data_IF_841636053301
#
_entry.id   IF_841636053301
#
_cell.length_a   1.000
_cell.length_b   1.000
_cell.length_c   1.000
_cell.angle_alpha   90.00
_cell.angle_beta   90.00
_cell.angle_gamma   90.00
#
_symmetry.space_group_name_H-M   'P 1'
#
loop_
_entity.id
_entity.type
_entity.pdbx_description
1 polymer ?
#
# COMPACT_ATOMS: atom_id res chain seq x y z
N UNK A 1 3.11 -12.63 -36.64
CA UNK A 1 3.76 -11.29 -36.61
C UNK A 1 5.36 -12.04 -36.08
N UNK A 2 5.35 -12.69 -34.60
CA UNK A 2 6.63 -13.51 -34.36
C UNK A 2 7.16 -14.86 -34.63
N UNK A 3 6.32 -15.13 -35.87
CA UNK A 3 6.72 -16.78 -36.26
C UNK A 3 6.79 -17.51 -34.86
N UNK A 4 6.12 -17.46 -34.17
CA UNK A 4 6.28 -18.60 -32.93
C UNK A 4 5.29 -19.66 -33.62
N UNK A 5 5.37 -20.93 -33.50
CA UNK A 5 4.49 -22.17 -33.34
C UNK A 5 3.08 -21.59 -32.43
N UNK A 6 1.98 -21.79 -33.01
CA UNK A 6 1.06 -21.48 -32.42
C UNK A 6 -0.09 -22.61 -32.36
N UNK A 7 -0.58 -23.12 -30.87
CA UNK A 7 -1.98 -24.01 -31.09
C UNK A 7 -3.37 -23.20 -30.89
N UNK A 8 -4.54 -23.15 -32.02
CA UNK A 8 -5.50 -22.26 -31.90
C UNK A 8 -6.67 -23.21 -31.40
N UNK A 9 -7.34 -23.46 -30.40
CA UNK A 9 -8.08 -23.78 -29.49
C UNK A 9 -9.29 -23.50 -30.03
N UNK A 10 -9.71 -21.99 -29.58
CA UNK A 10 -11.56 -21.55 -30.12
C UNK A 10 -11.52 -22.15 -31.57
N UNK A 11 -10.38 -21.67 -32.78
CA UNK A 11 -10.63 -22.07 -33.91
C UNK A 11 -11.06 -23.59 -33.80
N UNK A 12 -10.71 -24.26 -33.00
CA UNK A 12 -11.49 -25.72 -33.58
C UNK A 12 -12.54 -25.82 -33.59
N UNK A 13 -12.71 -25.32 -31.98
CA UNK A 13 -14.45 -25.53 -31.11
C UNK A 13 -15.42 -24.70 -32.25
N UNK A 14 -15.11 -23.49 -33.07
CA UNK A 14 -16.18 -22.50 -33.87
C UNK A 14 -16.33 -23.68 -35.19
N UNK A 15 -15.07 -24.31 -35.22
CA UNK A 15 -15.38 -25.06 -36.58
C UNK A 15 -16.30 -26.14 -37.06
N UNK A 16 -16.43 -26.99 -35.05
CA UNK A 16 -17.15 -28.14 -34.68
C UNK A 16 -18.29 -27.27 -34.22
N UNK A 17 -18.89 -26.38 -34.03
CA UNK A 17 -20.40 -25.60 -33.75
C UNK A 17 -20.50 -25.41 -34.98
N UNK A 18 -19.61 -24.64 -36.06
CA UNK A 18 -20.02 -24.64 -37.28
C UNK A 18 -20.94 -25.94 -37.83
N UNK A 19 -20.22 -26.75 -37.53
CA UNK A 19 -20.64 -27.74 -38.57
C UNK A 19 -21.84 -28.41 -37.66
N UNK A 20 -22.63 -28.32 -36.72
CA UNK A 20 -23.11 -28.52 -35.89
C UNK A 20 -22.98 -29.90 -34.95
N UNK A 21 -21.48 -29.99 -34.94
CA UNK A 21 -21.09 -30.80 -34.39
C UNK A 21 -20.98 -30.51 -32.84
N UNK A 22 -20.73 -29.23 -31.94
CA UNK A 22 -20.70 -29.09 -30.88
C UNK A 22 -21.46 -27.96 -30.67
N UNK A 23 -21.83 -27.98 -29.21
CA UNK A 23 -23.02 -27.23 -28.89
C UNK A 23 -22.32 -26.42 -27.57
N UNK A 24 -22.03 -24.88 -27.96
CA UNK A 24 -20.78 -24.36 -27.36
C UNK A 24 -21.77 -24.05 -25.86
N UNK A 25 -22.71 -23.83 -25.45
CA UNK A 25 -23.47 -23.33 -24.19
C UNK A 25 -24.80 -24.06 -24.21
N UNK A 26 -24.82 -24.95 -23.09
CA UNK A 26 -26.13 -25.42 -22.85
C UNK A 26 -26.16 -26.62 -21.71
N UNK A 27 -27.28 -27.50 -21.95
CA UNK A 27 -27.17 -28.59 -20.68
C UNK A 27 -27.41 -30.35 -21.81
N UNK A 28 -26.76 -31.23 -20.89
CA UNK A 28 -26.74 -32.60 -21.69
C UNK A 28 -28.19 -32.65 -22.36
N UNK A 29 -28.80 -32.32 -22.10
CA UNK A 29 -30.37 -32.84 -22.57
C UNK A 29 -30.82 -32.23 -23.69
N UNK A 30 -30.06 -30.74 -24.18
CA UNK A 30 -29.83 -30.56 -25.48
C UNK A 30 -29.15 -30.89 -26.51
N UNK A 31 -28.07 -30.83 -25.71
CA UNK A 31 -26.86 -31.71 -26.31
C UNK A 31 -26.75 -33.13 -27.18
N UNK A 32 -27.87 -33.23 -27.61
CA UNK A 32 -27.82 -34.82 -27.98
C UNK A 32 -27.37 -35.25 -29.26
N UNK A 33 -26.28 -35.37 -29.42
CA UNK A 33 -25.17 -36.37 -30.82
C UNK A 33 -24.39 -34.82 -30.99
N UNK A 34 -24.26 -33.95 -29.72
CA UNK A 34 -23.03 -32.84 -30.26
C UNK A 34 -22.07 -32.97 -28.96
N UNK A 35 -21.21 -32.48 -29.24
CA UNK A 35 -20.53 -32.22 -27.73
C UNK A 35 -20.62 -31.01 -27.30
N UNK A 36 -21.15 -30.95 -25.56
CA UNK A 36 -21.51 -29.91 -25.20
C UNK A 36 -20.07 -29.67 -24.19
N UNK A 37 -19.92 -27.96 -24.83
CA UNK A 37 -18.38 -27.22 -24.80
C UNK A 37 -18.53 -27.00 -23.40
N UNK A 38 -19.95 -26.17 -22.77
CA UNK A 38 -19.55 -25.46 -21.38
C UNK A 38 -21.38 -25.67 -21.22
N UNK A 39 -21.38 -25.46 -19.74
CA UNK A 39 -22.82 -25.03 -19.04
C UNK A 39 -22.91 -23.60 -19.30
N UNK A 40 -22.22 -22.79 -19.05
CA UNK A 40 -22.23 -21.10 -18.72
C UNK A 40 -22.05 -20.40 -19.73
N UNK A 41 -21.21 -20.94 -21.18
CA UNK A 41 -20.64 -19.91 -22.13
C UNK A 41 -18.86 -20.00 -21.95
N UNK A 42 -18.55 -20.33 -20.62
CA UNK A 42 -16.87 -19.65 -20.58
C UNK A 42 -16.07 -21.24 -19.94
N UNK A 43 -16.66 -21.68 -18.98
CA UNK A 43 -15.83 -22.66 -18.68
C UNK A 43 -16.41 -24.39 -19.19
N UNK A 44 -15.09 -24.60 -19.82
CA UNK A 44 -15.27 -25.96 -20.21
C UNK A 44 -15.75 -26.71 -19.37
N UNK A 45 -17.00 -28.06 -20.00
CA UNK A 45 -16.86 -28.87 -18.56
C UNK A 45 -16.09 -30.38 -19.28
N UNK A 46 -16.07 -31.68 -18.91
CA UNK A 46 -15.33 -32.54 -19.12
C UNK A 46 -15.07 -32.51 -20.72
N UNK A 47 -16.38 -32.84 -21.15
CA UNK A 47 -16.10 -32.34 -23.08
C UNK A 47 -15.38 -31.34 -23.93
N UNK A 48 -15.45 -30.56 -23.55
CA UNK A 48 -14.94 -28.84 -23.84
C UNK A 48 -13.72 -29.36 -23.36
N UNK A 49 -13.23 -29.47 -22.40
CA UNK A 49 -12.09 -29.74 -21.78
C UNK A 49 -10.89 -31.00 -22.65
N UNK A 50 -11.76 -31.85 -22.80
CA UNK A 50 -10.93 -32.99 -23.89
C UNK A 50 -10.86 -32.64 -25.04
N UNK A 51 -11.95 -31.91 -25.98
CA UNK A 51 -11.70 -31.02 -26.99
C UNK A 51 -10.69 -30.24 -26.83
N UNK A 52 -10.12 -29.49 -26.28
CA UNK A 52 -9.21 -28.93 -25.68
C UNK A 52 -7.67 -29.37 -25.86
N UNK A 53 -7.97 -30.49 -25.05
CA UNK A 53 -6.55 -31.68 -24.49
C UNK A 53 -6.19 -31.97 -26.07
N UNK A 54 -7.20 -32.40 -26.62
CA UNK A 54 -6.82 -33.66 -28.26
C UNK A 54 -6.00 -32.41 -29.08
N UNK A 55 -6.83 -31.02 -29.03
CA UNK A 55 -6.54 -29.87 -29.98
C UNK A 55 -4.77 -29.67 -29.61
N UNK A 56 -4.48 -29.26 -28.32
CA UNK A 56 -3.32 -29.23 -28.00
C UNK A 56 -2.33 -30.75 -27.91
N UNK A 57 -2.83 -31.54 -27.88
CA UNK A 57 -2.26 -33.04 -28.30
C UNK A 57 -1.23 -32.85 -29.90
N UNK A 58 -2.48 -32.49 -30.73
CA UNK A 58 -2.17 -32.49 -32.32
C UNK A 58 -1.53 -31.50 -32.68
N UNK A 59 -1.34 -30.50 -31.61
CA UNK A 59 -0.65 -29.32 -32.15
C UNK A 59 0.62 -29.15 -31.78
N UNK A 60 0.96 -29.81 -30.64
CA UNK A 60 2.43 -30.32 -30.19
C UNK A 60 2.89 -31.54 -30.99
N UNK A 61 2.04 -32.58 -31.65
CA UNK A 61 2.78 -33.28 -32.57
C UNK A 61 3.14 -32.85 -33.62
N UNK A 62 2.17 -31.75 -34.25
CA UNK A 62 2.64 -30.96 -35.40
C UNK A 62 3.94 -30.37 -35.35
N UNK A 63 3.85 -29.51 -34.04
CA UNK A 63 5.08 -28.55 -33.91
C UNK A 63 6.64 -29.65 -33.76
N UNK A 64 6.08 -30.36 -32.93
CA UNK A 64 7.65 -31.61 -32.88
C UNK A 64 7.83 -31.94 -34.57
N UNK A 65 6.66 -32.56 -35.35
CA UNK A 65 7.03 -32.74 -36.73
C UNK A 65 8.05 -31.75 -37.73
N UNK A 66 7.70 -31.00 -37.45
CA UNK A 66 7.95 -29.62 -38.08
C UNK A 66 9.20 -29.39 -38.11
N UNK A 67 9.41 -29.74 -36.73
CA UNK A 67 11.29 -29.82 -36.24
C UNK A 67 12.29 -28.42 -36.70
N UNK A 68 11.50 -27.35 -36.28
CA UNK A 68 12.67 -26.02 -36.47
C UNK A 68 13.71 -26.38 -35.06
N UNK A 69 15.28 -26.51 -35.95
CA UNK A 69 16.04 -26.22 -34.98
C UNK A 69 16.07 -25.26 -34.70
N UNK A 70 16.74 -25.35 -32.91
CA UNK A 70 16.78 -24.30 -32.21
C UNK A 70 17.17 -23.25 -32.97
N UNK A 71 16.36 -21.88 -33.69
CA UNK A 71 17.34 -20.93 -33.80
C UNK A 71 16.62 -19.76 -33.01
N UNK A 72 17.99 -18.98 -32.93
CA UNK A 72 18.12 -17.72 -32.53
C UNK A 72 16.40 -16.90 -33.12
N UNK A 73 15.50 -16.62 -32.48
CA UNK A 73 14.66 -15.89 -32.68
C UNK A 73 15.40 -14.41 -32.35
N UNK A 74 15.62 -13.24 -33.57
CA UNK A 74 15.33 -12.28 -33.24
C UNK A 74 13.75 -11.17 -33.24
N UNK A 75 13.93 -10.76 -31.90
CA UNK A 75 12.50 -10.34 -31.21
C UNK A 75 12.59 -9.00 -32.14
N UNK A 76 11.41 -8.97 -33.33
CA UNK A 76 11.04 -7.64 -34.04
C UNK A 76 11.06 -6.32 -33.01
N UNK A 77 11.13 -5.18 -33.55
CA UNK A 77 10.32 -4.39 -32.78
C UNK A 77 9.16 -4.00 -32.10
N UNK A 78 8.99 -4.08 -30.90
CA UNK A 78 7.22 -4.33 -30.26
C UNK A 78 6.26 -3.63 -30.70
N UNK A 79 4.96 -4.05 -30.67
CA UNK A 79 4.29 -3.52 -31.63
C UNK A 79 3.10 -2.22 -30.66
N UNK A 80 3.75 -2.50 -29.51
CA UNK A 80 3.02 -1.58 -28.49
C UNK A 80 4.15 -1.20 -27.39
N UNK A 81 4.20 -0.06 -26.67
CA UNK A 81 5.38 0.43 -26.12
C UNK A 81 5.50 -0.51 -24.84
N UNK A 82 6.82 -0.10 -24.70
CA UNK A 82 7.80 -1.34 -23.59
C UNK A 82 7.42 -1.03 -22.19
N UNK A 83 6.76 -0.35 -22.13
CA UNK A 83 6.47 0.93 -20.51
C UNK A 83 6.60 -0.53 -19.58
N UNK A 84 5.69 -1.44 -19.44
CA UNK A 84 5.99 -2.41 -18.49
C UNK A 84 7.01 -3.25 -18.67
N UNK A 85 7.89 -3.65 -19.24
CA UNK A 85 8.95 -4.34 -19.26
C UNK A 85 9.93 -4.55 -17.91
N UNK A 86 9.49 -3.21 -17.86
CA UNK A 86 10.46 -3.28 -15.74
C UNK A 86 9.45 -2.73 -15.18
N UNK A 87 8.25 -3.64 -15.01
CA UNK A 87 7.72 -3.86 -14.06
C UNK A 87 7.70 -5.06 -13.78
N UNK A 88 7.58 -5.44 -11.79
CA UNK A 88 8.47 -6.44 -11.62
C UNK A 88 7.38 -6.41 -10.35
N UNK A 89 7.72 -7.77 -9.43
CA UNK A 89 7.08 -7.85 -7.90
C UNK A 89 7.37 -8.36 -7.03
N UNK A 90 7.68 -7.48 -6.06
CA UNK A 90 8.83 -7.90 -5.23
C UNK A 90 8.03 -8.20 -3.71
N UNK A 91 9.07 -9.05 -2.86
CA UNK A 91 8.88 -9.59 -1.45
C UNK A 91 8.84 -8.41 -0.66
N UNK A 92 7.86 -8.29 0.05
CA UNK A 92 7.60 -6.95 0.45
C UNK A 92 8.80 -6.77 1.32
N UNK A 93 9.44 -7.80 2.58
CA UNK A 93 10.40 -7.45 3.60
C UNK A 93 12.14 -7.51 2.75
N UNK A 94 12.00 -7.73 1.50
CA UNK A 94 12.98 -7.95 0.25
C UNK A 94 14.06 -6.53 0.59
N UNK A 95 12.54 -5.26 0.17
CA UNK A 95 12.93 -4.44 -0.22
C UNK A 95 12.32 -2.90 0.67
N UNK A 96 11.32 -3.36 1.44
CA UNK A 96 10.60 -2.19 2.54
C UNK A 96 11.25 -2.73 3.97
N UNK A 97 11.05 -1.51 4.65
CA UNK A 97 11.69 -1.60 6.56
C UNK A 97 10.34 -1.54 6.83
N UNK A 98 9.93 -2.04 7.66
CA UNK A 98 8.48 -2.19 8.71
C UNK A 98 8.73 -1.87 9.65
N UNK A 99 7.71 -1.33 10.28
CA UNK A 99 7.98 -0.93 12.01
C UNK A 99 7.65 -2.42 12.71
N UNK A 100 8.27 -2.29 14.30
CA UNK A 100 7.77 -3.41 15.33
C UNK A 100 6.61 -3.82 15.08
N UNK A 101 5.08 -3.42 14.34
CA UNK A 101 3.95 -3.70 14.59
C UNK A 101 3.86 -4.80 13.73
N UNK A 102 4.68 -4.71 12.64
CA UNK A 102 4.01 -5.15 11.36
C UNK A 102 5.24 -7.02 11.90
N UNK A 103 4.05 -7.71 10.84
CA UNK A 103 4.33 -9.60 11.29
C UNK A 103 4.38 -10.05 9.94
N UNK A 104 5.49 -11.25 9.66
CA UNK A 104 5.40 -12.01 8.40
C UNK A 104 4.42 -12.99 8.88
N UNK A 105 3.56 -13.86 8.14
CA UNK A 105 2.56 -14.91 8.56
C UNK A 105 2.78 -15.83 7.16
N UNK A 106 2.93 -17.16 7.36
CA UNK A 106 2.96 -18.10 6.45
C UNK A 106 1.46 -18.40 6.44
N UNK A 107 0.91 -18.35 4.72
CA UNK A 107 0.13 -18.36 4.03
C UNK A 107 -0.67 -19.82 4.23
N UNK A 108 -0.16 -20.66 3.96
CA UNK A 108 -0.08 -22.48 4.03
C UNK A 108 -0.63 -22.73 5.39
N UNK A 109 -0.17 -21.80 6.67
CA UNK A 109 -0.50 -22.39 7.42
C UNK A 109 -1.90 -21.82 7.99
N UNK A 110 -1.90 -20.51 7.60
CA UNK A 110 -2.64 -19.76 7.70
C UNK A 110 -4.47 -19.73 7.50
N UNK A 111 -5.71 -20.02 8.31
CA UNK A 111 -6.47 -20.53 7.80
C UNK A 111 -7.46 -20.16 6.68
N UNK A 112 -7.71 -18.83 6.72
CA UNK A 112 -8.32 -17.83 6.76
C UNK A 112 -7.67 -17.50 4.83
N UNK A 113 -6.08 -17.81 4.95
CA UNK A 113 -5.12 -17.34 3.87
C UNK A 113 -4.97 -18.38 3.09
N UNK A 114 -4.89 -19.48 3.54
CA UNK A 114 -4.47 -21.02 2.91
C UNK A 114 -4.36 -21.09 1.53
N UNK A 115 -5.47 -20.29 0.93
CA UNK A 115 -6.24 -20.55 -0.53
C UNK A 115 -4.61 -19.88 -1.45
N UNK A 116 -4.63 -18.73 -0.69
CA UNK A 116 -3.40 -17.88 -1.53
C UNK A 116 -2.01 -17.98 -1.47
N UNK A 117 -1.36 -19.52 -0.87
CA UNK A 117 -0.25 -20.23 -0.91
C UNK A 117 0.47 -20.54 -2.20
N UNK A 118 -0.14 -20.59 -3.11
CA UNK A 118 0.06 -20.35 -4.30
C UNK A 118 0.54 -19.21 -5.04
N UNK A 119 0.09 -18.08 -4.39
CA UNK A 119 0.49 -16.69 -4.93
C UNK A 119 1.83 -16.16 -3.62
N UNK A 120 1.40 -15.82 -2.42
CA UNK A 120 2.55 -15.76 -1.61
C UNK A 120 2.16 -16.39 -0.47
N UNK A 121 3.67 -17.11 -0.41
CA UNK A 121 4.09 -18.44 0.47
C UNK A 121 3.94 -17.37 1.95
N UNK A 122 4.45 -15.79 2.19
CA UNK A 122 4.41 -15.16 3.18
C UNK A 122 3.71 -13.90 2.57
N UNK A 123 3.28 -12.99 3.93
CA UNK A 123 2.60 -12.45 3.80
C UNK A 123 2.74 -11.12 4.97
N UNK A 124 2.95 -10.05 4.59
CA UNK A 124 3.26 -9.01 6.05
C UNK A 124 1.82 -8.35 5.97
N UNK A 125 1.81 -8.10 7.89
CA UNK A 125 0.28 -8.07 7.94
C UNK A 125 0.39 -7.11 9.26
N UNK A 126 -0.21 -6.17 9.58
CA UNK A 126 -0.31 -5.38 10.44
C UNK A 126 -2.40 -4.58 10.98
N UNK A 127 -2.97 -5.12 11.58
CA UNK A 127 -4.11 -4.42 12.45
C UNK A 127 -3.70 -2.97 13.14
N UNK A 128 -2.51 -2.61 13.49
CA UNK A 128 -2.13 -1.41 13.99
C UNK A 128 -2.12 -0.16 13.21
N UNK A 129 -3.12 0.86 13.67
CA UNK A 129 -3.67 2.09 13.36
C UNK A 129 -1.78 2.61 13.28
N UNK A 130 -1.71 3.62 12.35
CA UNK A 130 -0.56 4.05 12.30
C UNK A 130 0.32 3.15 11.95
N UNK A 131 0.92 2.24 12.14
CA UNK A 131 2.09 1.39 11.37
C UNK A 131 2.19 1.45 10.23
N UNK A 132 3.41 1.40 9.61
CA UNK A 132 3.86 1.74 8.63
C UNK A 132 5.05 0.80 7.92
N UNK A 133 5.13 0.28 6.56
CA UNK A 133 6.45 0.45 6.12
C UNK A 133 7.12 1.35 4.70
N UNK A 134 8.44 1.43 4.84
CA UNK A 134 8.93 2.10 3.61
C UNK A 134 9.96 1.90 2.89
N UNK A 135 10.01 1.78 1.52
CA UNK A 135 11.12 1.27 0.66
C UNK A 135 11.32 2.46 -0.08
N UNK A 136 11.95 2.31 -0.87
CA UNK A 136 12.76 3.42 -2.03
C UNK A 136 12.53 2.89 -3.53
N UNK A 137 12.62 3.56 -4.64
CA UNK A 137 12.20 3.14 -5.60
C UNK A 137 13.08 4.23 -6.69
N UNK A 138 13.62 3.87 -8.04
CA UNK A 138 13.58 4.94 -9.19
C UNK A 138 12.42 3.66 -9.99
N UNK A 139 11.67 4.81 -10.75
CA UNK A 139 10.79 4.79 -11.30
C UNK A 139 9.52 5.43 -11.51
N UNK A 140 8.19 4.94 -11.62
CA UNK A 140 6.99 5.87 -12.35
C UNK A 140 5.79 5.56 -11.58
N UNK A 141 6.18 4.11 -11.31
CA UNK A 141 4.60 3.45 -10.71
C UNK A 141 4.89 2.63 -9.65
N UNK A 142 4.36 2.50 -8.51
CA UNK A 142 3.94 1.60 -7.59
C UNK A 142 2.59 0.85 -7.31
N UNK A 143 2.54 -0.50 -6.73
CA UNK A 143 1.34 -0.74 -6.23
C UNK A 143 1.28 -1.90 -5.03
N UNK A 144 0.09 -2.39 -4.46
CA UNK A 144 0.02 -2.95 -3.54
C UNK A 144 -0.64 -4.15 -4.39
N UNK A 145 0.24 -5.71 -3.85
CA UNK A 145 -0.67 -7.09 -4.36
C UNK A 145 -0.79 -7.46 -3.07
N UNK A 146 -2.44 -7.43 -2.24
CA UNK A 146 -2.66 -7.72 -0.78
C UNK A 146 -3.75 -8.77 -1.08
N UNK A 147 -4.21 -9.01 0.15
CA UNK A 147 -5.57 -9.99 -0.05
C UNK A 147 -6.77 -8.88 0.76
N UNK A 148 -7.44 -8.88 0.14
CA UNK A 148 -8.85 -8.09 0.37
C UNK A 148 -9.71 -9.17 1.65
N UNK A 149 -10.41 -8.94 2.49
CA UNK A 149 -11.41 -10.10 3.35
C UNK A 149 -11.83 -8.79 4.39
N UNK A 150 -13.04 -9.03 4.80
CA UNK A 150 -13.91 -8.55 6.00
C UNK A 150 -13.16 -7.07 6.62
N UNK A 151 -12.19 -7.56 7.72
CA UNK A 151 -11.19 -7.49 8.52
C UNK A 151 -10.10 -6.30 8.04
N UNK A 152 -10.30 -6.33 6.61
CA UNK A 152 -8.64 -4.86 6.13
C UNK A 152 -9.40 -3.84 6.24
N UNK A 153 -8.67 -2.84 6.40
CA UNK A 153 -8.55 -1.33 6.34
C UNK A 153 -8.47 -0.70 5.24
N UNK A 154 -7.99 0.33 5.54
CA UNK A 154 -7.02 1.76 4.58
C UNK A 154 -6.04 1.93 4.86
N UNK A 155 -5.27 2.33 3.48
CA UNK A 155 -3.73 2.82 3.90
C UNK A 155 -3.68 4.63 3.27
N UNK A 156 -2.70 5.22 3.69
CA UNK A 156 -2.30 6.16 3.47
C UNK A 156 -0.87 6.06 2.99
N UNK A 157 -0.46 6.88 1.98
CA UNK A 157 0.46 7.05 0.85
C UNK A 157 1.08 8.26 1.25
N UNK A 158 2.50 8.00 1.66
CA UNK A 158 3.11 9.56 1.60
C UNK A 158 4.56 9.22 0.42
N UNK A 159 4.63 9.72 -0.47
CA UNK A 159 5.41 10.22 -1.30
C UNK A 159 6.98 11.02 -1.04
N UNK A 160 8.23 11.09 -0.81
CA UNK A 160 9.13 11.67 -0.72
C UNK A 160 8.56 12.49 1.22
N UNK A 161 8.57 12.02 1.87
CA UNK A 161 7.57 12.22 3.07
C UNK A 161 6.21 13.40 3.27
N UNK A 162 5.62 13.62 1.68
CA UNK A 162 4.36 14.06 1.98
C UNK A 162 3.22 13.09 1.83
N UNK A 163 2.26 13.53 2.28
CA UNK A 163 0.81 12.83 2.13
C UNK A 163 0.65 13.31 0.70
N UNK A 164 0.27 12.41 -0.11
CA UNK A 164 -0.44 12.44 -1.32
C UNK A 164 -1.92 11.96 -1.15
N UNK A 165 -2.63 13.03 -2.12
CA UNK A 165 -4.11 12.26 -2.81
C UNK A 165 -4.49 11.70 -3.83
N UNK A 166 -5.01 10.37 -3.75
CA UNK A 166 -5.01 9.54 -5.27
C UNK A 166 -6.50 9.41 -6.12
N UNK A 167 -6.08 10.28 -6.68
CA UNK A 167 -7.05 10.23 -7.68
C UNK A 167 -7.44 9.15 -8.63
N UNK A 168 -8.28 8.42 -8.67
CA UNK A 168 -8.70 7.26 -9.12
C UNK A 168 -9.14 7.96 -10.97
N UNK A 169 -7.88 7.25 -11.78
CA UNK A 169 -7.95 7.71 -13.36
C UNK A 169 -8.13 6.53 -14.01
N UNK A 170 -8.65 5.13 -13.83
CA UNK A 170 -9.14 4.34 -14.72
C UNK A 170 -9.40 3.02 -13.35
N UNK A 171 -10.73 2.24 -13.72
CA UNK A 171 -11.37 1.38 -13.33
C UNK A 171 -11.50 0.34 -14.08
N UNK A 172 -10.57 0.56 -15.24
CA UNK A 172 -11.06 -1.01 -16.13
C UNK A 172 -10.15 -1.80 -16.08
N UNK A 173 -10.64 -3.33 -15.78
CA UNK A 173 -9.49 -4.26 -15.29
C UNK A 173 -8.42 -3.97 -13.79
N UNK A 174 -8.21 -2.95 -13.40
CA UNK A 174 -7.87 -2.79 -11.77
C UNK A 174 -7.78 -1.14 -12.09
N UNK A 175 -7.36 -0.92 -10.74
CA UNK A 175 -7.62 0.59 -10.07
C UNK A 175 -5.94 1.46 -10.68
N UNK A 176 -6.46 2.29 -11.05
CA UNK A 176 -5.12 3.12 -11.63
C UNK A 176 -5.57 4.30 -10.37
N UNK A 177 -4.65 4.83 -9.78
CA UNK A 177 -4.70 5.88 -8.98
C UNK A 177 -3.15 6.96 -9.59
N UNK A 178 -3.18 8.38 -9.58
CA UNK A 178 -2.23 9.59 -9.65
C UNK A 178 -1.83 10.01 -8.26
N UNK A 179 -1.09 10.31 -8.32
CA UNK A 179 -0.39 10.72 -7.08
C UNK A 179 -0.94 12.44 -7.58
N UNK A 180 -1.85 12.91 -5.98
CA UNK A 180 -2.32 14.45 -6.37
C UNK A 180 -1.92 15.33 -5.21
N UNK A 181 -1.58 16.41 -5.31
CA UNK A 181 -1.77 17.48 -3.94
C UNK A 181 -3.10 18.19 -3.88
N UNK A 182 -4.04 17.70 -5.21
CA UNK A 182 -5.09 18.98 -4.70
C UNK A 182 -6.64 18.01 -4.66
N UNK A 183 -6.41 17.01 -5.77
CA UNK A 183 -7.59 15.74 -5.85
C UNK A 183 -7.46 14.38 -5.62
N UNK A 184 -8.63 14.13 -4.91
CA UNK A 184 -8.70 12.66 -4.50
C UNK A 184 -8.75 12.29 -3.14
N UNK A 185 -8.42 11.05 -2.81
CA UNK A 185 -8.37 10.38 -1.19
C UNK A 185 -6.99 10.50 -0.95
N UNK A 186 -6.86 10.95 0.72
CA UNK A 186 -5.99 10.72 1.27
C UNK A 186 -5.23 9.09 1.74
N UNK A 187 -6.71 8.32 1.38
CA UNK A 187 -6.66 7.07 2.11
C UNK A 187 -6.69 6.24 0.67
N UNK A 188 -6.37 5.30 0.55
CA UNK A 188 -6.17 3.77 -0.68
C UNK A 188 -7.03 2.84 0.31
N UNK A 189 -8.68 2.93 -0.32
CA UNK A 189 -9.43 1.76 0.39
C UNK A 189 -8.90 0.33 0.29
N UNK A 190 -8.75 -0.84 1.12
CA UNK A 190 -8.45 -1.74 0.61
C UNK A 190 -9.88 -2.97 0.85
N UNK A 191 -11.10 -2.77 1.54
CA UNK A 191 -12.22 -2.71 1.65
C UNK A 191 -12.86 -2.94 0.42
N UNK A 192 -13.28 -3.93 -0.13
CA UNK A 192 -14.25 -3.57 -1.34
C UNK A 192 -15.80 -4.43 -1.51
N UNK A 193 -16.75 -5.07 -1.98
CA UNK A 193 -17.79 -5.28 -2.15
C UNK A 193 -17.80 -6.69 -2.29
N UNK A 194 -16.34 -7.59 -2.85
CA UNK A 194 -16.15 -8.84 -2.67
C UNK A 194 -15.40 -9.02 -1.36
N UNK A 195 -15.69 -8.24 -0.29
CA UNK A 195 -14.70 -8.87 0.91
C UNK A 195 -15.80 -9.49 1.59
N UNK A 196 -17.10 -9.69 1.46
CA UNK A 196 -18.32 -9.97 2.27
C UNK A 196 -17.91 -11.17 2.75
N UNK A 197 -17.67 -11.57 3.92
CA UNK A 197 -17.35 -12.76 4.62
C UNK A 197 -16.35 -13.81 3.99
N UNK A 198 -15.25 -13.13 2.77
CA UNK A 198 -14.32 -14.15 1.49
C UNK A 198 -13.50 -12.92 2.05
N UNK A 199 -12.31 -13.44 1.10
CA UNK A 199 -10.95 -12.93 1.01
C UNK A 199 -10.70 -13.47 -0.58
N UNK A 200 -9.88 -12.37 -0.69
CA UNK A 200 -9.72 -12.05 -2.70
C UNK A 200 -8.30 -11.13 -2.35
N UNK A 201 -7.28 -12.31 -3.48
CA UNK A 201 -6.40 -11.28 -3.94
C UNK A 201 -6.54 -10.07 -4.40
N UNK A 202 -5.69 -8.73 -4.48
CA UNK A 202 -6.72 -7.91 -4.90
C UNK A 202 -4.76 -6.90 -5.19
N UNK A 203 -5.28 -6.04 -6.52
CA UNK A 203 -3.90 -5.14 -6.51
C UNK A 203 -4.63 -3.59 -7.11
N UNK A 204 -3.77 -2.63 -6.69
CA UNK A 204 -3.95 -1.25 -7.05
C UNK A 204 -2.55 -0.69 -7.65
N UNK A 205 -2.61 -0.01 -8.19
CA UNK A 205 -1.74 1.17 -8.52
C UNK A 205 -1.39 2.41 -8.81
N UNK A 206 -0.36 3.49 -8.69
CA UNK A 206 -0.54 4.57 -8.24
C UNK A 206 0.86 4.70 -9.04
N UNK A 207 0.39 5.80 -10.22
CA UNK A 207 1.23 6.08 -10.89
C UNK A 207 1.77 7.44 -10.66
N UNK A 208 3.39 7.53 -10.41
CA UNK A 208 4.47 8.83 -10.35
C UNK A 208 4.83 9.50 -11.41
N UNK A 209 5.53 10.55 -10.68
CA UNK A 209 6.28 11.23 -12.21
C UNK A 209 7.15 10.18 -11.88
N UNK A 210 8.46 10.00 -12.82
CA UNK A 210 9.58 9.34 -13.20
C UNK A 210 10.28 10.21 -12.23
N UNK A 211 11.18 9.08 -11.42
CA UNK A 211 12.34 9.74 -10.39
C UNK A 211 12.30 8.38 -9.15
N UNK A 212 13.27 9.33 -8.83
CA UNK A 212 13.77 8.28 -7.48
C UNK A 212 12.51 8.74 -6.50
N UNK A 213 12.31 7.89 -5.20
CA UNK A 213 11.23 8.49 -4.66
C UNK A 213 11.46 7.24 -3.64
N UNK A 214 11.45 7.60 -2.07
CA UNK A 214 10.70 7.13 -0.90
C UNK A 214 9.35 7.16 -0.91
N UNK A 215 8.76 6.08 -0.51
CA UNK A 215 7.61 5.30 -0.50
C UNK A 215 7.38 5.02 0.96
N UNK A 216 6.50 5.86 1.31
CA UNK A 216 5.74 5.06 3.06
C UNK A 216 4.32 4.79 2.77
N UNK A 217 4.10 3.56 3.50
CA UNK A 217 2.50 3.35 3.71
C UNK A 217 2.19 2.79 5.01
N UNK A 218 1.08 3.67 5.02
CA UNK A 218 0.48 3.46 6.88
C UNK A 218 -1.14 2.80 7.07
N UNK A 219 -0.97 2.31 7.73
CA UNK A 219 -2.62 1.63 8.30
C UNK A 219 -3.21 3.01 8.56
N UNK A 220 -3.99 3.38 8.34
CA UNK A 220 -5.09 4.51 8.06
C UNK A 220 -6.02 4.34 9.64
N UNK A 221 -5.79 5.42 10.16
CA UNK A 221 -6.78 5.72 11.41
C UNK A 221 -8.41 5.78 11.05
N UNK A 222 -8.57 6.07 9.48
CA UNK A 222 -10.37 6.22 9.05
C UNK A 222 -10.43 4.96 8.61
N UNK A 223 -11.49 4.48 9.07
CA UNK A 223 -12.71 3.02 8.91
C UNK A 223 -13.65 4.04 7.23
N UNK A 224 -13.52 2.72 6.59
CA UNK A 224 -14.12 2.82 5.69
C UNK A 224 -15.17 2.50 6.07
N UNK A 225 -16.55 3.03 5.67
CA UNK A 225 -17.83 2.76 5.58
C UNK A 225 -17.91 1.53 4.64
N UNK A 226 -18.42 0.40 5.36
CA UNK A 226 -17.93 -0.96 4.86
C UNK A 226 -19.58 -1.45 4.69
N UNK A 227 -20.54 -0.88 5.26
CA UNK A 227 -22.16 -1.33 5.05
C UNK A 227 -22.39 -0.57 3.76
N UNK A 228 -21.89 0.90 3.33
CA UNK A 228 -22.21 1.70 2.03
C UNK A 228 -21.78 0.61 0.77
N UNK A 229 -20.42 -0.15 0.74
CA UNK A 229 -19.77 -0.62 0.17
C UNK A 229 -20.17 -1.57 0.35
N UNK A 230 -20.92 -2.39 0.89
CA UNK A 230 -21.44 -4.17 0.51
C UNK A 230 -22.45 -3.75 -0.30
N UNK A 231 -23.45 -2.45 0.61
CA UNK A 231 -25.01 -2.60 -0.20
C UNK A 231 -25.74 -3.47 0.44
N UNK A 232 -26.96 -2.88 0.53
CA UNK A 232 -28.07 -3.44 1.13
C UNK A 232 -28.34 -4.94 1.22
N UNK A 233 -28.00 -5.55 -0.03
CA UNK A 233 -28.28 -7.18 -0.35
C UNK A 233 -27.22 -7.93 0.30
N UNK A 234 -25.90 -7.12 1.10
CA UNK A 234 -24.88 -7.82 1.60
C UNK A 234 -25.03 -7.93 3.03
N UNK A 235 -25.33 -7.19 3.71
CA UNK A 235 -25.66 -6.61 5.26
C UNK A 235 -25.48 -7.91 6.24
N UNK A 236 -26.12 -9.23 5.60
CA UNK A 236 -26.00 -10.10 6.48
C UNK A 236 -24.85 -10.61 8.01
N UNK A 237 -23.88 -10.79 6.69
CA UNK A 237 -22.52 -10.98 7.93
C UNK A 237 -22.05 -10.17 8.75
N UNK A 238 -22.35 -8.53 8.00
CA UNK A 238 -21.39 -7.61 8.84
C UNK A 238 -22.37 -7.21 10.10
N UNK A 239 -23.38 -7.66 10.04
CA UNK A 239 -24.74 -6.97 10.91
C UNK A 239 -25.05 -8.43 12.07
N UNK A 240 -24.59 -9.70 12.04
CA UNK A 240 -24.37 -10.84 12.56
C UNK A 240 -22.65 -10.99 13.27
N UNK A 241 -21.71 -10.19 12.40
CA UNK A 241 -20.50 -10.06 13.01
C UNK A 241 -19.86 -9.05 12.83
N UNK A 242 -20.46 -7.66 13.40
CA UNK A 242 -19.67 -6.54 12.93
C UNK A 242 -18.33 -6.32 13.96
N UNK A 243 -17.56 -6.95 14.91
CA UNK A 243 -16.36 -7.07 15.40
C UNK A 243 -15.32 -7.24 14.20
N UNK A 244 -15.59 -8.37 13.35
CA UNK A 244 -15.16 -8.86 12.12
C UNK A 244 -14.92 -7.28 11.17
N UNK A 245 -15.81 -6.60 10.83
CA UNK A 245 -15.29 -5.73 10.07
C UNK A 245 -15.15 -4.38 10.68
N UNK A 246 -14.83 -4.21 11.89
CA UNK A 246 -14.79 -3.23 12.92
C UNK A 246 -12.72 -3.52 13.28
N UNK A 247 -12.12 -3.63 12.32
CA UNK A 247 -10.62 -4.17 12.03
C UNK A 247 -10.58 -3.26 10.59
N UNK A 248 -8.97 -2.72 10.71
CA UNK A 248 -7.92 -2.26 9.65
C UNK A 248 -6.69 -3.13 9.30
N UNK A 249 -7.21 -4.03 9.51
CA UNK A 249 -5.90 -5.25 9.08
C UNK A 249 -5.69 -5.26 7.74
N UNK A 250 -4.28 -5.04 7.52
CA UNK A 250 -3.58 -5.21 6.09
C UNK A 250 -2.63 -6.71 5.91
N UNK A 251 -2.87 -7.19 4.33
CA UNK A 251 -2.28 -8.39 4.11
C UNK A 251 -1.08 -7.93 3.21
N UNK A 252 -0.32 -7.48 3.26
CA UNK A 252 0.45 -7.48 1.98
C UNK A 252 1.73 -8.35 1.51
N UNK A 253 1.19 -8.81 0.15
CA UNK A 253 1.88 -10.22 -0.42
C UNK A 253 3.07 -9.66 -1.10
N UNK A 254 3.00 -8.56 -2.17
CA UNK A 254 3.76 -8.08 -3.20
C UNK A 254 3.78 -6.63 -2.85
N UNK A 255 4.91 -6.28 -3.63
CA UNK A 255 4.95 -4.53 -3.53
C UNK A 255 5.12 -4.54 -5.05
N UNK A 256 4.59 -3.62 -6.00
CA UNK A 256 4.33 -3.67 -7.40
C UNK A 256 5.50 -2.47 -7.65
N UNK A 257 6.49 -2.60 -8.54
CA UNK A 257 6.88 -0.92 -9.34
C UNK A 257 7.22 -1.55 -10.91
N UNK A 258 6.96 -0.32 -11.41
CA UNK A 258 7.09 -0.15 -12.48
C UNK A 258 8.79 0.72 -12.48
N UNK A 259 9.60 0.46 -12.28
CA UNK A 259 11.02 0.63 -11.95
C UNK A 259 11.99 -0.11 -10.80
N UNK A 260 12.97 0.16 -10.75
CA UNK A 260 13.74 -0.67 -9.74
C UNK A 260 13.94 -0.63 -8.51
N UNK A 261 13.94 -0.85 -6.90
CA UNK A 261 14.19 -0.64 -5.80
C UNK A 261 15.25 -0.43 -5.50
N UNK A 262 15.58 0.77 -4.63
CA UNK A 262 16.88 1.10 -4.17
C UNK A 262 16.76 0.94 -2.76
N UNK A 263 17.83 0.29 -2.25
CA UNK A 263 18.12 0.36 -0.96
C UNK A 263 17.99 1.65 -0.12
N UNK A 264 17.21 1.62 1.27
CA UNK A 264 17.22 3.09 1.70
C UNK A 264 18.12 4.25 2.21
N UNK A 265 19.47 3.36 2.77
CA UNK A 265 20.46 3.48 2.90
C UNK A 265 21.20 4.51 1.52
N UNK A 266 20.89 4.46 0.59
CA UNK A 266 21.08 4.91 -1.12
C UNK A 266 20.82 6.03 -1.22
N UNK A 267 19.01 6.54 -0.51
CA UNK A 267 18.65 7.53 -0.98
C UNK A 267 19.39 8.91 -0.32
N UNK A 268 20.32 8.43 -0.20
CA UNK A 268 21.50 9.86 -0.06
C UNK A 268 21.23 10.74 -0.70
N UNK A 269 20.91 10.61 -1.70
CA UNK A 269 20.74 11.73 -3.00
C UNK A 269 19.62 11.87 -3.52
N UNK A 270 18.27 11.80 -2.89
CA UNK A 270 17.05 12.42 -2.66
C UNK A 270 17.01 13.49 -1.86
N UNK A 271 16.92 14.80 -2.64
CA UNK A 271 17.20 15.57 -2.05
C UNK A 271 15.90 15.23 -0.60
N UNK A 272 17.15 15.61 0.93
CA UNK A 272 15.87 15.53 1.94
C UNK A 272 15.27 16.59 1.57
N UNK A 273 13.91 16.68 1.49
CA UNK A 273 12.67 17.39 1.14
C UNK A 273 13.27 18.81 1.58
N UNK A 274 13.13 19.96 0.89
CA UNK A 274 13.24 21.09 1.11
C UNK A 274 12.71 21.79 2.49
N UNK A 275 11.95 21.10 3.33
CA UNK A 275 11.30 20.93 4.45
C UNK A 275 11.71 20.31 5.28
N UNK A 276 12.97 19.31 5.16
CA UNK A 276 13.39 18.57 5.61
C UNK A 276 14.63 19.10 6.11
N UNK A 277 15.06 19.99 4.97
CA UNK A 277 16.58 20.54 4.99
C UNK A 277 16.65 21.93 5.91
N UNK A 278 15.22 22.34 5.78
CA UNK A 278 15.03 23.54 6.51
C UNK A 278 15.16 23.43 8.02
N UNK A 279 14.87 22.60 7.81
CA UNK A 279 15.41 22.38 10.22
C UNK A 279 16.22 21.42 10.67
N UNK A 280 17.25 21.18 9.33
CA UNK A 280 18.24 19.67 9.62
C UNK A 280 19.01 20.50 10.49
N UNK A 281 19.39 21.92 10.40
CA UNK A 281 20.81 22.81 11.37
C UNK A 281 19.79 22.73 12.57
N UNK A 282 18.69 23.22 12.93
CA UNK A 282 18.44 22.86 14.35
C UNK A 282 18.51 21.52 15.08
N UNK A 283 17.85 20.75 14.54
CA UNK A 283 17.56 19.73 14.76
C UNK A 283 19.18 19.14 15.58
N UNK A 284 20.55 19.05 14.40
CA UNK A 284 21.71 18.73 14.72
C UNK A 284 22.55 20.24 15.56
N UNK A 285 21.88 21.17 16.31
CA UNK A 285 21.51 22.00 17.28
C UNK A 285 21.20 21.47 18.69
N UNK A 286 20.30 20.75 18.50
CA UNK A 286 19.89 20.17 19.67
C UNK A 286 20.30 19.28 19.99
N UNK A 287 20.88 18.01 19.24
CA UNK A 287 21.53 16.93 19.25
C UNK A 287 23.17 17.29 19.86
N UNK A 288 23.67 18.33 19.56
CA UNK A 288 24.65 18.84 19.81
C UNK A 288 25.18 19.52 21.16
N UNK A 289 23.97 20.03 21.60
CA UNK A 289 24.02 20.68 23.19
C UNK A 289 23.42 19.73 23.96
N UNK A 290 22.25 18.85 23.50
CA UNK A 290 22.45 17.61 24.30
C UNK A 290 23.48 16.35 24.82
N UNK A 291 24.11 16.30 24.13
CA UNK A 291 25.68 15.40 23.94
C UNK A 291 26.80 16.31 25.03
N UNK A 292 26.05 17.58 24.58
CA UNK A 292 27.34 18.61 25.50
C UNK A 292 26.90 18.45 27.48
N UNK A 293 25.40 18.65 27.13
CA UNK A 293 24.56 18.86 28.32
C UNK A 293 23.31 17.64 28.11
N UNK A 294 23.91 16.54 28.60
CA UNK A 294 22.58 15.41 28.26
C UNK A 294 21.40 16.01 29.39
N UNK A 295 20.41 15.63 28.97
CA UNK A 295 19.00 16.69 29.48
C UNK A 295 18.53 15.64 30.76
N UNK A 296 18.11 15.78 31.72
CA UNK A 296 17.40 15.27 32.66
C UNK A 296 16.64 14.58 32.37
N UNK A 297 16.39 13.25 33.14
CA UNK A 297 15.15 12.19 33.00
C UNK A 297 14.17 12.92 34.36
N UNK A 298 12.72 13.06 33.72
CA UNK A 298 11.90 13.30 34.29
C UNK A 298 11.28 14.99 33.92
N UNK A 299 11.98 15.26 33.25
CA UNK A 299 12.11 16.76 32.25
C UNK A 299 10.45 17.21 32.01
N UNK A 300 10.21 18.39 31.87
CA UNK A 300 9.09 18.91 31.27
C UNK A 300 9.32 19.47 29.63
N UNK A 301 9.21 18.77 28.59
CA UNK A 301 9.30 18.60 27.72
C UNK A 301 8.32 19.84 26.69
N UNK A 302 8.76 20.71 25.63
CA UNK A 302 7.79 22.02 25.56
C UNK A 302 8.33 21.67 23.84
N UNK A 303 7.29 21.54 23.08
CA UNK A 303 7.91 21.18 21.86
C UNK A 303 6.58 21.92 20.99
N UNK A 304 6.57 22.31 19.99
CA UNK A 304 5.75 23.08 19.31
C UNK A 304 6.66 24.33 17.69
N UNK A 305 5.96 25.00 17.69
CA UNK A 305 6.40 26.27 16.33
C UNK A 305 7.01 27.28 16.90
N UNK A 306 7.17 28.32 16.17
CA UNK A 306 7.82 29.54 16.79
C UNK A 306 7.26 29.86 18.25
N UNK A 307 6.10 29.72 18.71
CA UNK A 307 5.92 30.07 19.60
C UNK A 307 6.94 29.80 21.01
N UNK A 308 6.70 28.25 20.70
CA UNK A 308 7.82 27.23 22.19
C UNK A 308 9.04 27.92 21.90
N UNK A 309 9.47 27.74 20.01
CA UNK A 309 10.68 28.45 20.24
C UNK A 309 11.51 29.74 20.49
N UNK A 310 10.90 30.52 20.33
CA UNK A 310 10.95 31.72 20.63
C UNK A 310 10.83 32.25 22.23
N UNK A 311 10.02 31.36 23.58
CA UNK A 311 10.05 31.62 24.81
C UNK A 311 11.44 30.96 25.14
N UNK A 312 12.43 32.36 24.90
CA UNK A 312 13.61 32.49 25.74
C UNK A 312 13.92 32.49 27.47
N UNK A 313 12.78 32.91 27.94
CA UNK A 313 12.99 32.99 29.56
C UNK A 313 12.14 31.81 30.28
N UNK A 314 11.57 30.64 29.04
CA UNK A 314 11.36 29.66 29.82
C UNK A 314 11.88 28.71 30.95
N UNK A 315 13.54 28.83 31.20
CA UNK A 315 13.59 28.23 32.32
C UNK A 315 13.66 29.12 33.50
N UNK A 316 13.71 30.60 33.36
CA UNK A 316 13.24 31.51 34.11
C UNK A 316 11.80 32.03 34.84
N UNK A 317 10.86 31.37 33.88
CA UNK A 317 9.40 31.47 33.82
C UNK A 317 8.99 29.95 35.07
N UNK A 318 9.80 28.80 34.94
CA UNK A 318 9.92 27.70 35.85
C UNK A 318 10.84 27.01 36.25
N UNK A 319 10.91 28.14 37.67
CA UNK A 319 12.02 28.14 38.41
C UNK A 319 12.51 26.85 39.29
N UNK A 320 13.64 26.27 39.27
CA UNK A 320 13.89 24.85 39.50
C UNK A 320 13.12 23.87 39.30
N UNK A 321 12.50 23.71 38.39
CA UNK A 321 11.97 22.71 37.47
C UNK A 321 13.22 21.88 36.14
N UNK A 322 13.30 21.18 35.88
CA UNK A 322 13.93 20.45 34.38
C UNK A 322 12.88 21.05 33.38
N UNK A 323 13.08 22.22 33.09
CA UNK A 323 13.08 22.35 31.81
C UNK A 323 13.35 22.24 30.58
N UNK A 324 12.74 21.50 29.04
CA UNK A 324 13.29 21.42 27.93
C UNK A 324 12.86 21.93 27.23
N UNK A 325 13.17 23.00 26.08
CA UNK A 325 12.43 23.74 25.13
C UNK A 325 12.84 22.86 23.68
N UNK A 326 12.32 22.56 22.83
CA UNK A 326 12.55 21.44 21.77
C UNK A 326 11.66 22.59 20.27
N UNK A 327 11.25 23.45 20.60
CA UNK A 327 10.09 24.29 19.64
C UNK A 327 11.00 24.38 18.65
N UNK A 328 10.57 24.48 17.11
CA UNK A 328 10.76 24.82 16.01
C UNK A 328 10.06 25.48 15.19
N UNK A 329 10.84 27.02 14.82
CA UNK A 329 10.05 27.46 14.24
C UNK A 329 9.25 27.46 12.88
N UNK A 330 8.54 27.81 12.46
CA UNK A 330 7.44 27.35 11.04
C UNK A 330 7.37 26.08 10.95
N UNK A 331 7.10 24.99 11.87
CA UNK A 331 6.66 23.68 12.09
C UNK A 331 5.21 23.67 12.04
N UNK A 332 4.51 22.24 11.32
CA UNK A 332 3.07 22.76 11.35
C UNK A 332 2.90 21.01 12.25
N UNK A 333 2.06 20.40 12.60
CA UNK A 333 1.01 19.46 13.52
C UNK A 333 2.30 18.35 12.46
N UNK A 334 2.18 17.69 11.50
CA UNK A 334 2.88 16.96 10.35
C UNK A 334 4.35 17.19 10.63
N UNK A 335 4.77 18.45 10.60
CA UNK A 335 6.48 18.34 10.85
C UNK A 335 6.68 17.51 12.16
N UNK A 336 6.03 18.18 13.15
CA UNK A 336 6.57 17.59 14.25
C UNK A 336 6.38 16.27 14.37
N UNK A 337 5.36 15.41 14.09
CA UNK A 337 5.12 13.84 13.31
C UNK A 337 6.78 13.89 13.29
N UNK A 338 6.80 14.13 11.92
CA UNK A 338 7.60 13.75 11.50
C UNK A 338 9.64 13.73 11.90
N UNK A 339 9.82 14.73 12.82
CA UNK A 339 11.12 15.02 13.86
C UNK A 339 10.61 14.56 15.00
N UNK A 340 9.45 14.16 15.21
CA UNK A 340 9.67 13.26 16.43
C UNK A 340 10.56 12.04 17.26
N UNK A 341 11.38 11.52 15.75
CA UNK A 341 12.60 10.48 16.65
C UNK A 341 13.76 11.54 17.17
N UNK A 342 13.28 12.75 16.84
CA UNK A 342 14.87 13.58 16.83
C UNK A 342 14.25 14.74 18.37
N UNK A 343 13.02 14.89 18.17
CA UNK A 343 12.22 16.20 19.50
C UNK A 343 11.69 15.45 20.18
N UNK A 344 11.55 14.25 20.26
CA UNK A 344 10.64 13.87 21.37
C UNK A 344 10.94 12.69 21.82
N UNK A 345 11.14 11.24 20.80
CA UNK A 345 11.48 10.13 21.42
C UNK A 345 13.07 10.04 22.26
N UNK A 346 13.96 10.94 21.92
CA UNK A 346 15.19 10.83 22.82
C UNK A 346 15.37 11.11 24.56
N UNK A 347 14.05 11.48 24.70
CA UNK A 347 14.57 12.45 25.84
C UNK A 347 13.01 11.21 26.75
N UNK A 348 12.96 11.33 28.14
CA UNK A 348 12.27 10.53 28.69
C UNK A 348 11.52 11.75 30.04
N UNK A 349 10.81 12.78 29.33
CA UNK A 349 9.79 13.47 29.90
C UNK A 349 8.63 12.83 31.06
N UNK A 350 8.54 13.48 32.40
CA UNK A 350 7.09 13.51 32.84
C UNK A 350 5.77 14.41 32.09
N UNK A 351 5.88 15.12 31.66
CA UNK A 351 5.09 16.40 31.02
C UNK A 351 5.90 16.59 29.72
N UNK A 352 4.40 17.09 28.84
CA UNK A 352 4.94 17.30 27.37
C UNK A 352 3.68 18.51 27.03
N UNK A 353 4.44 19.29 26.88
CA UNK A 353 3.84 20.65 26.56
C UNK A 353 3.68 20.48 25.24
N UNK A 354 2.66 20.63 24.49
CA UNK A 354 2.69 20.69 22.75
C UNK A 354 1.73 21.96 22.32
N UNK A 355 2.23 23.10 21.41
CA UNK A 355 1.96 23.97 20.65
C UNK A 355 1.91 24.26 19.58
N UNK A 356 0.60 23.11 18.58
CA UNK A 356 1.06 23.39 17.12
C UNK A 356 -0.22 23.55 16.82
N UNK A 357 -0.91 23.96 15.34
CA UNK A 357 -1.64 24.27 14.42
C UNK A 357 -1.68 25.52 14.28
N UNK A 358 -1.28 26.92 14.54
CA UNK A 358 -1.18 28.05 14.19
C UNK A 358 -0.71 27.79 12.45
N UNK A 359 0.34 27.54 12.54
CA UNK A 359 1.01 27.69 11.03
C UNK A 359 -0.29 26.57 10.19
N UNK A 360 -0.50 25.67 10.59
CA UNK A 360 -1.09 24.72 9.83
C UNK A 360 -2.69 25.32 9.11
N UNK A 361 -3.26 26.74 10.21
CA UNK A 361 -4.26 27.65 9.51
C UNK A 361 -3.60 28.57 8.42
N UNK A 362 -1.96 29.25 8.70
CA UNK A 362 -1.50 29.82 7.81
C UNK A 362 -1.56 29.11 6.62
N UNK A 363 -1.32 27.64 6.37
CA UNK A 363 -0.92 26.97 5.02
C UNK A 363 -2.79 26.67 4.61
N UNK A 364 -3.63 27.40 4.93
CA UNK A 364 -4.76 27.04 4.41
C UNK A 364 -5.23 25.52 4.49
N UNK A 365 -4.64 24.69 5.80
CA UNK A 365 -5.87 23.63 5.99
C UNK A 365 -6.61 23.59 6.74
N UNK A 366 -7.85 23.17 6.47
CA UNK A 366 -9.20 23.29 7.09
C UNK A 366 -9.20 22.67 8.18
N UNK A 367 -9.89 22.80 9.58
CA UNK A 367 -9.69 22.62 10.71
C UNK A 367 -10.13 20.83 10.44
N UNK A 368 -10.76 20.37 10.27
CA UNK A 368 -11.03 18.93 10.23
C UNK A 368 -9.66 18.32 9.96
N UNK A 369 -8.71 18.88 8.64
CA UNK A 369 -7.26 18.43 8.44
C UNK A 369 -6.34 18.10 9.58
N UNK A 370 -6.57 19.64 10.36
CA UNK A 370 -5.67 20.21 11.37
C UNK A 370 -6.10 18.92 12.24
N UNK A 371 -6.94 19.21 12.90
CA UNK A 371 -7.59 18.10 13.55
C UNK A 371 -7.30 16.05 13.71
N UNK A 372 -7.07 16.07 12.82
CA UNK A 372 -6.64 14.86 12.20
C UNK A 372 -5.08 14.88 12.52
N UNK A 373 -4.28 15.76 12.06
CA UNK A 373 -2.85 15.55 12.25
C UNK A 373 -2.69 15.77 14.02
N UNK A 374 -3.75 16.67 14.85
CA UNK A 374 -3.03 17.15 16.13
C UNK A 374 -3.84 15.13 16.53
N UNK A 375 -4.66 14.86 16.59
CA UNK A 375 -5.46 13.48 17.14
C UNK A 375 -4.11 12.69 16.90
N UNK A 376 -3.53 12.28 15.71
CA UNK A 376 -2.33 11.46 15.21
C UNK A 376 -1.05 12.01 16.22
N UNK A 377 -0.90 12.98 15.65
CA UNK A 377 0.09 13.47 17.24
C UNK A 377 0.16 13.10 18.94
N UNK A 378 -1.29 13.09 19.05
CA UNK A 378 -1.77 12.66 20.61
C UNK A 378 -1.12 11.07 20.61
N UNK A 379 -1.66 10.92 19.47
CA UNK A 379 -1.51 9.12 19.52
C UNK A 379 -0.63 8.80 19.51
N UNK A 380 0.71 8.92 18.77
CA UNK A 380 1.98 8.85 18.74
C UNK A 380 2.61 9.06 20.17
N UNK A 381 2.27 10.33 20.92
CA UNK A 381 2.94 10.72 21.89
C UNK A 381 2.23 9.70 23.19
N UNK A 382 0.93 9.48 23.29
CA UNK A 382 0.69 8.57 23.89
C UNK A 382 1.16 7.00 24.35
N UNK A 383 1.98 6.88 22.67
CA UNK A 383 2.50 5.32 22.59
C UNK A 383 3.69 5.07 22.89
N UNK A 384 4.31 6.65 22.89
CA UNK A 384 5.67 6.77 22.99
C UNK A 384 6.12 7.19 24.55
N UNK A 385 5.29 7.21 24.90
CA UNK A 385 5.65 8.24 26.10
C UNK A 385 4.04 8.31 26.96
N UNK A 386 4.00 6.83 27.54
CA UNK A 386 2.29 6.53 28.51
C UNK A 386 2.97 6.95 29.25
N UNK A 387 3.35 7.05 29.89
CA UNK A 387 3.59 7.92 31.43
C UNK A 387 4.12 9.01 31.52
N UNK A 388 3.88 10.00 30.28
CA UNK A 388 4.42 11.29 30.43
C UNK A 388 2.61 12.03 30.69
N UNK A 389 2.20 13.00 30.81
CA UNK A 389 1.13 13.89 30.97
C UNK A 389 1.64 14.94 29.63
N UNK A 390 -0.06 14.71 28.51
CA UNK A 390 0.50 15.41 27.70
C UNK A 390 -0.42 16.81 27.83
N UNK A 391 -0.38 17.93 27.47
CA UNK A 391 -0.97 19.74 27.48
C UNK A 391 -0.93 19.97 26.40
#
# INVERSE_FOLDING_TARGET
YYQLPSIHLGMEAAALEKAGKLLWKGTKEVAVGKILFSNDGVHPITDGGNLYASAIARGLEKIRKENSASQVHMLPEPLFGSEWEEAEMYIPSQIASFDNSWKEINTSVTPSLKKFSGWFDTVMTSSKEGSSFSFGFEGDMIGLFDIGGPEVGQVEVLIDGKFVRLKEISTKGFHLYEANDRIGNYTLNRFNSWCNNRYRGQYDVIKLKKGIHQVTIRVSSEKADKKKILGNKQWEDITAHPEKYDQSTIYLGRILLRGKPIPCERIKGVPKLPQQLKWEQKMKRYEKADSINPPAKDLILFVGSSTMENWKTLADDFPGKPVLNRGVSGTKTIDLINYKDRLISPYHPKQIFVYEGDNDIGYQWTPDEILEQIKRLFFILRKEKPEAEII
#
